data_IF_103144754123
#
_entry.id   IF_103144754123
#
_cell.length_a   1.000
_cell.length_b   1.000
_cell.length_c   1.000
_cell.angle_alpha   90.00
_cell.angle_beta   90.00
_cell.angle_gamma   90.00
#
_symmetry.space_group_name_H-M   'P 1'
#
loop_
_entity.id
_entity.type
_entity.pdbx_description
1 polymer ?
#
# COMPACT_ATOMS: atom_id res chain seq x y z
N UNK A 1 -4.35 6.17 -2.13
CA UNK A 1 -5.21 5.12 -2.42
C UNK A 1 -4.86 3.69 -1.17
N UNK A 2 -5.73 3.79 -0.64
CA UNK A 2 -5.99 2.56 0.54
C UNK A 2 -5.72 1.49 -0.28
N UNK A 3 -5.37 0.46 -0.26
CA UNK A 3 -5.50 -0.69 -0.49
C UNK A 3 -6.13 -1.99 0.01
N UNK A 4 -7.62 -1.53 0.46
CA UNK A 4 -8.79 -2.37 1.27
C UNK A 4 -8.51 -3.40 2.45
N UNK A 5 -6.88 -3.45 2.73
CA UNK A 5 -6.88 -4.42 3.41
C UNK A 5 -7.80 -4.49 4.40
N UNK A 6 -8.40 -3.51 5.30
CA UNK A 6 -9.13 -3.31 6.09
C UNK A 6 -10.48 -4.24 6.20
N UNK A 7 -11.27 -3.90 4.85
CA UNK A 7 -11.94 -4.19 4.32
C UNK A 7 -11.96 -5.90 4.56
N UNK A 8 -11.05 -6.44 3.49
CA UNK A 8 -10.32 -7.61 3.30
C UNK A 8 -10.41 -8.52 4.62
N UNK A 9 -9.38 -8.05 5.28
CA UNK A 9 -9.36 -8.57 6.92
C UNK A 9 -10.82 -8.71 7.54
N UNK A 10 -11.67 -7.87 7.84
CA UNK A 10 -13.25 -7.78 8.48
C UNK A 10 -13.55 -9.06 7.69
N UNK A 11 -13.61 -8.84 6.29
CA UNK A 11 -14.56 -10.07 5.50
C UNK A 11 -13.97 -11.57 6.05
N UNK A 12 -12.46 -11.62 5.83
CA UNK A 12 -11.98 -13.52 6.15
C UNK A 12 -12.48 -13.04 7.59
N UNK A 13 -12.19 -12.29 8.57
CA UNK A 13 -12.64 -12.94 9.97
C UNK A 13 -14.00 -12.81 10.15
N UNK A 14 -15.22 -12.60 9.37
CA UNK A 14 -16.21 -12.96 9.74
C UNK A 14 -16.85 -14.62 8.91
N UNK A 15 -16.13 -14.67 7.85
CA UNK A 15 -16.83 -15.92 7.19
C UNK A 15 -16.06 -17.37 8.01
N UNK A 16 -15.29 -16.38 9.23
CA UNK A 16 -14.43 -17.47 10.18
C UNK A 16 -15.45 -17.60 11.39
N UNK A 17 -16.09 -16.71 11.63
CA UNK A 17 -16.85 -16.50 12.78
C UNK A 17 -16.08 -16.30 13.77
N UNK A 18 -15.30 -15.77 13.63
CA UNK A 18 -14.93 -15.20 15.17
C UNK A 18 -14.64 -13.34 15.31
N UNK A 19 -14.74 -12.86 16.60
CA UNK A 19 -14.76 -11.45 16.78
C UNK A 19 -13.40 -11.01 17.20
N UNK A 20 -13.04 -9.86 16.77
CA UNK A 20 -12.20 -9.14 17.17
C UNK A 20 -11.14 -9.87 17.89
N UNK A 21 -11.39 -9.76 19.15
CA UNK A 21 -10.77 -10.35 20.23
C UNK A 21 -9.99 -12.22 20.56
N UNK A 22 -10.88 -12.68 19.64
CA UNK A 22 -10.44 -14.08 19.22
C UNK A 22 -9.79 -13.83 18.31
N UNK A 23 -9.70 -13.08 17.25
CA UNK A 23 -8.57 -12.97 16.07
C UNK A 23 -7.36 -12.55 16.77
N UNK A 24 -7.58 -11.97 17.74
CA UNK A 24 -6.33 -11.10 17.79
C UNK A 24 -5.54 -12.24 19.43
N UNK A 25 -6.00 -13.02 19.73
CA UNK A 25 -5.32 -14.26 20.80
C UNK A 25 -5.07 -15.19 19.77
N UNK A 26 -5.27 -15.61 18.50
CA UNK A 26 -5.19 -16.26 17.49
C UNK A 26 -3.48 -15.75 16.56
N UNK A 27 -3.61 -14.56 16.70
CA UNK A 27 -2.50 -13.80 15.67
C UNK A 27 -1.39 -14.20 17.04
N UNK A 28 -0.28 -15.42 16.31
CA UNK A 28 1.24 -15.44 17.21
C UNK A 28 1.87 -14.13 17.48
N UNK A 29 2.35 -13.70 18.79
CA UNK A 29 3.45 -12.88 19.53
C UNK A 29 1.69 -12.26 19.87
N UNK A 30 0.81 -12.01 20.01
CA UNK A 30 -0.12 -11.61 20.48
C UNK A 30 -0.69 -9.85 20.25
N UNK A 31 -1.65 -9.68 19.70
CA UNK A 31 -1.90 -8.59 19.43
C UNK A 31 -3.08 -8.10 20.48
N UNK A 32 -3.67 -6.28 20.62
CA UNK A 32 -4.78 -5.94 21.30
C UNK A 32 -5.70 -5.84 20.26
N UNK A 33 -6.71 -6.30 20.90
CA UNK A 33 -8.40 -6.51 19.99
C UNK A 33 -8.46 -5.13 19.58
N UNK A 34 -7.75 -4.06 20.07
CA UNK A 34 -8.61 -2.70 19.34
C UNK A 34 -7.48 -2.43 18.16
N UNK A 35 -5.99 -2.57 18.06
CA UNK A 35 -5.09 -2.67 17.17
C UNK A 35 -5.73 -3.55 15.62
N UNK A 36 -6.76 -5.19 15.84
CA UNK A 36 -7.18 -5.69 15.16
C UNK A 36 -8.66 -4.88 14.56
N UNK A 37 -9.45 -3.71 15.08
CA UNK A 37 -10.25 -2.67 14.98
C UNK A 37 -9.93 -1.84 14.09
N UNK A 38 -8.49 -1.47 14.46
CA UNK A 38 -8.18 -0.22 13.61
C UNK A 38 -7.88 -0.49 12.54
N UNK A 39 -7.15 -1.72 12.64
CA UNK A 39 -6.74 -1.74 10.95
C UNK A 39 -8.28 -2.38 10.12
N UNK A 40 -9.29 -2.85 10.71
CA UNK A 40 -10.20 -3.16 9.98
C UNK A 40 -11.02 -1.91 9.57
N UNK A 41 -10.71 -0.42 10.52
CA UNK A 41 -11.50 0.67 10.06
C UNK A 41 -10.56 1.46 9.22
N UNK A 42 -9.33 0.97 8.62
CA UNK A 42 -8.26 1.05 8.11
C UNK A 42 -7.87 3.01 8.39
N UNK A 43 -7.61 2.54 10.38
CA UNK A 43 -7.07 3.61 10.91
C UNK A 43 -5.99 3.30 10.67
N UNK A 44 -5.07 2.21 11.17
CA UNK A 44 -4.05 1.78 11.06
C UNK A 44 -3.13 0.69 9.46
N UNK A 45 -2.26 0.51 9.41
CA UNK A 45 -1.51 -0.20 8.41
C UNK A 45 -0.81 -0.90 9.55
N UNK A 46 -1.01 -2.36 9.74
CA UNK A 46 0.01 -3.19 10.28
C UNK A 46 0.97 -3.42 9.08
N UNK A 47 1.85 -3.65 9.82
CA UNK A 47 3.69 -4.44 9.39
C UNK A 47 3.42 -5.49 8.67
N UNK A 48 3.68 -5.82 7.66
CA UNK A 48 4.10 -7.35 6.64
C UNK A 48 4.25 -8.64 7.33
N UNK A 49 4.84 -8.27 8.80
CA UNK A 49 4.81 -9.71 9.58
C UNK A 49 3.67 -9.77 10.56
N UNK A 50 3.39 -8.80 10.61
CA UNK A 50 1.35 -8.51 11.39
C UNK A 50 0.55 -9.51 10.17
N UNK A 51 0.61 -9.05 9.35
CA UNK A 51 -0.31 -9.21 7.95
C UNK A 51 -0.06 -11.17 7.60
N UNK A 52 0.97 -11.57 7.55
CA UNK A 52 2.03 -12.86 7.82
C UNK A 52 1.08 -13.49 9.09
N UNK A 53 1.42 -12.79 10.33
CA UNK A 53 0.92 -13.57 11.08
C UNK A 53 -0.47 -14.13 11.04
N UNK A 54 -1.67 -13.14 10.75
CA UNK A 54 -2.98 -12.55 10.68
C UNK A 54 -3.17 -13.63 9.64
N UNK A 55 -2.55 -13.94 8.48
CA UNK A 55 -2.81 -14.44 7.52
C UNK A 55 -2.83 -16.17 7.91
N UNK A 56 -1.77 -16.22 8.68
CA UNK A 56 -1.74 -17.42 9.28
C UNK A 56 -2.82 -17.66 10.15
N UNK A 57 -2.81 -16.94 11.69
CA UNK A 57 -4.24 -17.53 12.30
C UNK A 57 -5.57 -17.76 11.46
N UNK A 58 -5.51 -16.94 10.44
CA UNK A 58 -6.75 -17.03 9.54
C UNK A 58 -6.55 -18.64 8.60
N UNK A 59 -5.36 -19.10 8.88
CA UNK A 59 -5.38 -20.27 7.53
C UNK A 59 -5.69 -19.60 6.54
N UNK A 60 -5.42 -18.65 5.92
CA UNK A 60 -5.35 -18.24 4.53
C UNK A 60 -4.36 -17.96 3.66
N UNK A 61 -4.14 -17.88 2.40
CA UNK A 61 -2.97 -17.38 1.30
C UNK A 61 -2.47 -15.71 2.00
N UNK A 62 -1.47 -15.11 2.27
CA UNK A 62 -1.43 -13.86 2.29
C UNK A 62 -2.49 -12.78 1.35
N UNK A 63 -2.38 -13.34 -0.28
CA UNK A 63 -2.62 -12.67 -0.97
C UNK A 63 -4.11 -12.32 -0.84
N UNK A 64 -5.14 -12.90 0.51
CA UNK A 64 -6.05 -12.85 0.35
C UNK A 64 -6.88 -11.47 1.38
N UNK A 65 -5.51 -10.98 1.73
CA UNK A 65 -5.94 -9.86 2.67
C UNK A 65 -5.37 -8.52 1.83
N UNK A 66 -5.74 -8.58 0.50
CA UNK A 66 -5.29 -7.36 -0.73
C UNK A 66 -6.27 -7.85 -1.99
N UNK A 67 -7.02 -8.79 -1.69
CA UNK A 67 -8.27 -8.98 -2.98
C UNK A 67 -9.24 -8.32 -2.50
N UNK A 68 -9.61 -7.47 -3.29
CA UNK A 68 -10.78 -6.50 -3.22
C UNK A 68 -12.23 -7.38 -4.04
N UNK A 69 -13.31 -6.73 -3.25
CA UNK A 69 -14.41 -7.28 -4.22
C UNK A 69 -14.48 -6.08 -5.04
N UNK A 70 -14.40 -6.06 -6.49
CA UNK A 70 -14.21 -5.52 -7.24
C UNK A 70 -14.42 -6.18 -8.53
N UNK A 71 -16.09 -6.32 -9.18
CA UNK A 71 -16.05 -6.70 -10.71
C UNK A 71 -15.49 -7.15 -11.51
N UNK A 72 -15.02 -7.17 -12.64
CA UNK A 72 -14.63 -6.89 -14.33
C UNK A 72 -13.21 -7.13 -13.71
N UNK A 73 -12.62 -8.81 -14.42
CA UNK A 73 -11.43 -9.17 -15.36
C UNK A 73 -11.68 -8.03 -16.66
N UNK A 74 -11.03 -6.97 -16.57
CA UNK A 74 -10.24 -6.14 -17.56
C UNK A 74 -9.14 -6.57 -17.79
N UNK A 75 -8.55 -7.44 -18.58
CA UNK A 75 -7.57 -7.78 -19.35
C UNK A 75 -7.15 -6.99 -20.39
N UNK A 76 -5.53 -5.83 -19.88
CA UNK A 76 -5.10 -4.74 -20.87
C UNK A 76 -4.30 -6.02 -21.64
N UNK A 77 -4.02 -5.37 -22.15
CA UNK A 77 -2.43 -6.29 -23.37
C UNK A 77 -1.22 -5.31 -22.79
N UNK A 78 -0.01 -6.56 -21.96
CA UNK A 78 1.17 -5.78 -22.22
C UNK A 78 1.95 -5.45 -22.64
N UNK A 79 2.32 -4.47 -22.89
CA UNK A 79 3.34 -3.76 -24.04
C UNK A 79 4.56 -3.97 -23.38
N UNK A 80 5.40 -4.99 -23.59
CA UNK A 80 6.89 -5.33 -22.86
C UNK A 80 8.30 -4.27 -23.31
N UNK A 81 8.05 -3.25 -22.40
CA UNK A 81 9.41 -2.96 -22.21
C UNK A 81 10.10 -4.14 -21.07
N UNK A 82 10.81 -4.61 -21.92
CA UNK A 82 11.68 -5.13 -21.49
C UNK A 82 12.89 -4.52 -21.15
N UNK A 83 13.07 -4.89 -19.46
CA UNK A 83 13.52 -4.01 -18.50
C UNK A 83 15.46 -4.66 -18.50
N UNK A 84 16.21 -3.62 -18.69
CA UNK A 84 17.51 -3.58 -18.78
C UNK A 84 18.50 -4.25 -17.54
N UNK A 85 18.88 -5.67 -17.84
CA UNK A 85 19.74 -6.66 -17.13
C UNK A 85 21.24 -5.23 -16.36
N UNK A 86 20.22 -4.38 -15.20
CA UNK A 86 21.26 -4.16 -14.16
C UNK A 86 21.32 -4.54 -12.79
N UNK A 87 22.27 -4.68 -12.48
CA UNK A 87 22.06 -5.78 -11.42
C UNK A 87 21.58 -7.34 -11.58
N UNK A 88 22.42 -8.28 -12.42
CA UNK A 88 22.45 -9.18 -12.58
C UNK A 88 22.04 -10.60 -11.25
N UNK A 89 22.73 -9.60 -10.13
CA UNK A 89 22.69 -10.84 -9.29
C UNK A 89 21.23 -10.52 -8.08
N UNK A 90 20.71 -9.32 -7.99
CA UNK A 90 19.60 -8.84 -7.19
C UNK A 90 18.38 -9.03 -8.15
N UNK A 91 18.62 -9.17 -9.39
CA UNK A 91 17.34 -9.26 -10.53
C UNK A 91 17.33 -11.12 -10.55
N UNK A 92 18.49 -11.63 -10.71
CA UNK A 92 18.65 -13.51 -10.56
C UNK A 92 17.37 -13.90 -9.16
N UNK A 93 18.40 -13.06 -8.22
CA UNK A 93 17.67 -13.42 -6.63
C UNK A 93 15.57 -13.45 -7.06
N UNK A 94 15.55 -12.60 -7.38
CA UNK A 94 14.08 -11.78 -7.20
C UNK A 94 13.46 -13.51 -8.21
N UNK A 95 14.21 -13.48 -9.39
CA UNK A 95 13.47 -13.95 -10.74
C UNK A 95 13.22 -15.46 -10.36
N UNK A 96 14.31 -15.79 -9.17
CA UNK A 96 14.42 -16.84 -8.21
C UNK A 96 13.11 -17.16 -7.32
N UNK A 97 12.99 -16.97 -6.60
CA UNK A 97 11.95 -16.39 -5.55
C UNK A 97 10.84 -16.19 -6.23
N UNK A 98 10.52 -15.64 -7.54
CA UNK A 98 8.88 -15.59 -8.44
C UNK A 98 8.55 -17.13 -8.67
N UNK A 99 10.19 -17.40 -9.17
CA UNK A 99 9.23 -19.07 -9.77
C UNK A 99 9.53 -20.10 -8.85
N UNK A 100 8.96 -20.03 -7.62
CA UNK A 100 8.67 -20.73 -6.35
C UNK A 100 7.60 -20.05 -5.70
N UNK A 101 7.05 -19.08 -6.44
CA UNK A 101 5.75 -18.25 -5.93
C UNK A 101 4.51 -18.97 -6.29
N UNK A 102 3.60 -19.52 -5.40
CA UNK A 102 2.17 -20.07 -5.93
C UNK A 102 1.29 -19.27 -6.72
N UNK A 103 0.48 -19.87 -7.31
CA UNK A 103 -0.38 -18.99 -8.50
C UNK A 103 -1.44 -18.01 -7.73
N UNK A 104 -1.65 -18.75 -6.06
CA UNK A 104 -2.38 -17.84 -5.64
C UNK A 104 -1.72 -16.07 -4.86
N UNK A 105 -0.63 -16.32 -5.38
CA UNK A 105 -0.27 -15.08 -4.43
C UNK A 105 0.29 -14.13 -5.73
N UNK A 106 -0.11 -14.83 -7.37
CA UNK A 106 0.17 -13.16 -8.16
C UNK A 106 -0.17 -12.17 -7.91
N UNK A 107 -1.94 -12.49 -7.51
CA UNK A 107 -2.93 -10.85 -7.34
C UNK A 107 -2.04 -9.77 -6.24
N UNK A 108 -1.19 -10.48 -5.25
CA UNK A 108 -0.56 -9.90 -4.45
C UNK A 108 0.76 -9.48 -4.62
N UNK A 109 1.43 -10.05 -5.48
CA UNK A 109 2.69 -9.53 -6.58
C UNK A 109 2.54 -8.45 -7.47
N UNK A 110 1.27 -8.80 -8.09
CA UNK A 110 0.68 -7.15 -9.17
C UNK A 110 0.47 -6.23 -8.18
N UNK A 111 0.26 -6.26 -7.06
CA UNK A 111 -0.89 -5.23 -5.74
C UNK A 111 0.56 -4.20 -5.52
N UNK A 112 1.93 -4.96 -4.79
CA UNK A 112 2.83 -4.75 -4.64
C UNK A 112 3.57 -4.12 -6.08
N UNK A 113 3.76 -4.76 -6.94
CA UNK A 113 4.41 -4.19 -8.03
C UNK A 113 3.87 -3.09 -8.79
N UNK A 114 2.75 -2.85 -8.55
CA UNK A 114 1.51 -1.17 -8.92
C UNK A 114 1.88 -0.51 -7.74
N UNK A 115 2.16 -0.55 -6.27
CA UNK A 115 2.33 0.29 -5.45
C UNK A 115 3.83 0.91 -5.91
N UNK A 116 4.52 -0.03 -5.48
CA UNK A 116 6.33 0.35 -6.39
C UNK A 116 6.42 0.85 -6.95
N UNK A 117 5.19 1.23 -8.02
CA UNK A 117 5.34 1.53 -9.32
C UNK A 117 4.90 3.16 -9.27
N UNK A 118 4.15 2.99 -8.74
CA UNK A 118 3.48 4.41 -8.31
C UNK A 118 4.07 5.75 -7.28
N UNK A 119 4.65 4.42 -6.47
CA UNK A 119 5.17 5.82 -5.67
C UNK A 119 6.76 5.90 -6.44
N UNK A 120 7.29 5.85 -7.30
CA UNK A 120 8.28 5.70 -8.53
C UNK A 120 7.90 7.35 -8.92
N UNK A 121 6.69 7.47 -10.19
CA UNK A 121 6.27 8.53 -10.62
C UNK A 121 6.02 9.71 -9.85
N UNK A 122 5.65 9.34 -8.36
CA UNK A 122 5.08 10.46 -7.49
C UNK A 122 6.92 11.22 -6.95
N UNK A 123 7.72 10.36 -6.45
CA UNK A 123 9.18 10.93 -6.10
C UNK A 123 9.64 11.56 -7.99
N UNK A 124 9.56 11.20 -8.81
CA UNK A 124 10.06 11.93 -9.75
C UNK A 124 9.52 13.04 -10.68
N UNK A 125 8.09 13.60 -9.64
CA UNK A 125 7.46 14.74 -9.95
C UNK A 125 7.62 15.70 -8.64
N UNK A 126 8.58 15.41 -7.74
CA UNK A 126 8.58 15.83 -6.60
C UNK A 126 9.94 17.20 -6.36
N UNK A 127 10.94 17.07 -7.51
CA UNK A 127 11.83 18.01 -7.38
C UNK A 127 11.83 19.05 -7.58
N UNK A 128 10.98 20.30 -6.53
CA UNK A 128 10.71 21.31 -6.19
C UNK A 128 12.25 22.06 -7.40
N UNK A 129 11.82 22.36 -8.29
CA UNK A 129 12.60 23.69 -8.48
C UNK A 129 11.86 24.79 -8.29
N UNK A 130 13.16 25.31 -7.38
CA UNK A 130 12.68 26.81 -6.51
C UNK A 130 13.00 27.84 -8.18
N UNK A 131 12.02 28.82 -7.92
CA UNK A 131 12.16 29.90 -8.90
C UNK A 131 13.14 30.49 -8.66
N UNK A 132 14.16 31.23 -9.71
CA UNK A 132 15.35 31.93 -9.66
C UNK A 132 15.06 33.31 -8.83
N UNK A 133 15.43 33.39 -7.87
CA UNK A 133 15.18 34.84 -7.15
C UNK A 133 16.44 35.52 -7.84
N UNK A 134 16.33 35.68 -8.89
CA UNK A 134 17.10 37.10 -9.02
C UNK A 134 16.35 38.34 -10.59
N UNK A 135 15.26 38.84 -9.98
CA UNK A 135 14.63 40.15 -11.17
C UNK A 135 14.14 41.02 -9.77
N UNK A 136 14.61 42.08 -8.92
CA UNK A 136 14.68 43.14 -8.89
C UNK A 136 13.87 44.00 -9.79
N UNK A 137 12.29 44.88 -8.72
CA UNK A 137 12.08 46.32 -8.82
C UNK A 137 11.20 46.54 -8.35
N UNK A 138 11.39 47.22 -7.41
CA UNK A 138 10.41 48.76 -6.85
C UNK A 138 9.61 49.07 -6.34
N UNK A 139 9.57 50.09 -5.15
CA UNK A 139 8.45 50.70 -4.71
C UNK A 139 7.14 50.98 -5.16
N UNK A 140 5.89 50.79 -4.93
CA UNK A 140 5.72 51.75 -3.93
C UNK A 140 4.29 51.56 -3.34
N UNK A 141 4.18 52.40 -1.78
CA UNK A 141 3.10 52.68 -1.00
C UNK A 141 2.15 52.08 -0.62
N UNK A 142 1.64 51.90 1.09
CA UNK A 142 1.28 51.69 1.76
C UNK A 142 -0.69 52.56 1.31
N UNK A 143 -1.60 51.76 1.34
CA UNK A 143 -2.82 53.01 2.04
C UNK A 143 -2.76 51.85 3.37
N UNK A 144 -3.40 52.47 4.58
CA UNK A 144 -3.93 52.43 5.66
C UNK A 144 -4.94 51.72 5.28
N UNK A 145 -6.09 50.35 5.65
CA UNK A 145 -7.40 50.58 5.93
C UNK A 145 -7.63 50.41 7.66
N UNK A 146 -8.50 51.75 7.72
CA UNK A 146 -9.47 52.05 8.92
C UNK A 146 -10.67 50.51 9.32
N UNK A 147 -10.26 49.79 10.98
CA UNK A 147 -11.44 49.40 11.78
C UNK A 147 -12.28 49.87 11.56
N UNK A 148 -13.42 49.18 11.33
CA UNK A 148 -15.17 49.83 11.56
C UNK A 148 -15.64 48.76 12.04
N UNK A 149 -15.46 49.42 13.79
CA UNK A 149 -16.87 48.61 14.57
C UNK A 149 -18.08 48.23 14.31
#
# INVERSE_FOLDING_TARGET
MTLGIGRALKRLRIERKLTQKELAIMVSGGVDYTYIGKIEREEQLPSLKILINISKALAVPLSSLFSEENDGCAALPVSSKVVNLADAREMSHLLKELNQLHRNDIPLLMDIIRALNGHRKHQTRGSYTLPDDDQALVAEASPHYEEKE
#
